data_IF_893480479918
#
_entry.id   IF_893480479918
#
_cell.length_a   1.000
_cell.length_b   1.000
_cell.length_c   1.000
_cell.angle_alpha   90.00
_cell.angle_beta   90.00
_cell.angle_gamma   90.00
#
_symmetry.space_group_name_H-M   'P 1'
#
loop_
_entity.id
_entity.type
_entity.pdbx_description
1 polymer ?
#
# COMPACT_ATOMS: atom_id res chain seq x y z
N UNK A 1 -29.32 -16.24 50.02
CA UNK A 1 -28.98 -14.65 49.34
C UNK A 1 -28.02 -14.60 48.06
N UNK A 2 -28.86 -14.26 46.87
CA UNK A 2 -28.26 -14.44 45.56
C UNK A 2 -27.97 -13.53 45.08
N UNK A 3 -26.81 -13.24 44.60
CA UNK A 3 -26.35 -11.69 43.66
C UNK A 3 -25.55 -11.88 42.82
N UNK A 4 -26.08 -12.55 41.78
CA UNK A 4 -25.29 -12.44 40.04
C UNK A 4 -25.33 -10.99 39.53
N UNK A 5 -24.27 -10.71 38.81
CA UNK A 5 -24.43 -9.29 37.72
C UNK A 5 -23.18 -8.02 37.63
N UNK A 6 -23.08 -8.23 36.60
CA UNK A 6 -22.01 -7.25 35.97
C UNK A 6 -21.09 -6.61 36.07
N UNK A 7 -20.27 -6.79 35.37
CA UNK A 7 -20.13 -6.37 33.72
C UNK A 7 -18.86 -5.99 33.28
N UNK A 8 -18.72 -7.13 32.05
CA UNK A 8 -17.56 -6.89 31.58
C UNK A 8 -17.68 -5.50 30.17
N UNK A 9 -16.47 -4.70 30.93
CA UNK A 9 -16.14 -3.24 30.55
C UNK A 9 -15.69 -4.10 29.15
N UNK A 10 -16.12 -3.97 27.94
CA UNK A 10 -15.42 -4.05 26.73
C UNK A 10 -14.32 -2.76 26.53
N UNK A 11 -13.24 -2.89 26.98
CA UNK A 11 -11.85 -1.73 26.34
C UNK A 11 -12.71 -1.47 25.04
N UNK A 12 -13.09 -0.32 24.59
CA UNK A 12 -13.62 0.58 23.05
C UNK A 12 -12.42 0.39 21.98
N UNK A 13 -11.02 0.37 23.31
CA UNK A 13 -10.37 0.50 22.02
C UNK A 13 -9.83 -1.20 21.50
N UNK A 14 -10.46 -2.41 21.71
CA UNK A 14 -10.52 -3.36 21.22
C UNK A 14 -11.64 -3.35 19.89
N UNK A 15 -12.68 -2.47 19.85
CA UNK A 15 -13.73 -2.25 18.97
C UNK A 15 -13.17 -1.72 18.22
N UNK A 16 -12.57 -0.82 18.25
CA UNK A 16 -12.11 0.56 17.01
C UNK A 16 -10.99 -0.72 16.20
N UNK A 17 -10.43 -1.74 16.73
CA UNK A 17 -9.46 -2.59 15.97
C UNK A 17 -10.01 -3.65 14.82
N UNK A 18 -11.46 -3.51 15.10
CA UNK A 18 -11.97 -4.25 13.57
C UNK A 18 -12.56 -3.52 12.52
N UNK A 19 -12.60 -3.00 11.74
CA UNK A 19 -12.69 -1.91 10.94
C UNK A 19 -11.98 -2.14 9.71
N UNK A 20 -10.96 -2.70 9.36
CA UNK A 20 -10.05 -2.60 8.19
C UNK A 20 -9.77 -3.85 7.98
N UNK A 21 -10.65 -4.93 6.78
CA UNK A 21 -10.44 -6.29 6.35
C UNK A 21 -9.23 -6.36 6.17
N UNK A 22 -8.72 -7.88 6.83
CA UNK A 22 -7.22 -7.88 6.73
C UNK A 22 -6.66 -7.73 4.75
N UNK A 23 -5.20 -7.19 4.88
CA UNK A 23 -5.10 -7.05 3.83
C UNK A 23 -4.85 -8.13 2.27
N UNK A 24 -5.13 -9.48 2.83
CA UNK A 24 -5.35 -10.10 1.64
C UNK A 24 -6.31 -10.75 1.10
N UNK A 25 -7.83 -10.35 2.25
CA UNK A 25 -9.51 -10.48 2.04
C UNK A 25 -9.18 -9.07 1.11
N UNK A 26 -8.80 -7.71 1.36
CA UNK A 26 -8.82 -6.48 0.86
C UNK A 26 -8.45 -6.42 -0.80
N UNK A 27 -7.64 -7.17 -1.10
CA UNK A 27 -6.45 -7.35 -1.91
C UNK A 27 -7.26 -8.40 -3.41
N UNK A 28 -7.90 -9.33 -2.84
CA UNK A 28 -8.73 -10.17 -3.17
C UNK A 28 -10.00 -9.47 -3.85
N UNK A 29 -10.68 -9.20 -3.08
CA UNK A 29 -12.07 -8.23 -3.11
C UNK A 29 -11.90 -6.97 -4.76
N UNK A 30 -10.39 -6.41 -4.17
CA UNK A 30 -10.21 -5.54 -5.22
C UNK A 30 -9.74 -6.25 -6.77
N UNK A 31 -9.23 -7.26 -6.38
CA UNK A 31 -8.45 -7.85 -7.49
C UNK A 31 -9.67 -8.97 -8.49
N UNK A 32 -10.92 -8.91 -7.40
CA UNK A 32 -12.33 -9.67 -8.06
C UNK A 32 -13.27 -8.88 -9.34
N UNK A 33 -13.06 -7.58 -8.59
CA UNK A 33 -13.57 -6.17 -9.28
C UNK A 33 -13.39 -5.59 -10.08
N UNK A 34 -12.11 -6.51 -10.54
CA UNK A 34 -11.31 -5.28 -11.60
C UNK A 34 -10.75 -3.91 -10.66
N UNK A 35 -10.27 -3.87 -9.69
CA UNK A 35 -10.39 -2.14 -9.15
C UNK A 35 -8.50 -2.10 -8.81
N UNK A 36 -7.64 -2.62 -9.30
CA UNK A 36 -6.16 -3.06 -9.38
C UNK A 36 -6.04 -1.88 -11.12
N UNK A 37 -4.77 -1.28 -10.70
CA UNK A 37 -3.67 -1.10 -9.74
C UNK A 37 -4.49 -0.17 -8.18
N UNK A 38 -4.23 -0.31 -7.17
CA UNK A 38 -4.55 0.36 -6.29
C UNK A 38 -3.45 1.15 -5.51
N UNK A 39 -3.64 1.94 -4.79
CA UNK A 39 -3.17 2.73 -3.70
C UNK A 39 -3.34 2.47 -2.39
N UNK A 40 -2.75 1.82 -1.37
CA UNK A 40 -3.46 1.72 -0.11
C UNK A 40 -2.74 2.48 1.41
N UNK A 41 -3.62 3.78 1.53
CA UNK A 41 -2.98 4.49 2.47
C UNK A 41 -2.88 3.83 4.37
N UNK A 42 -1.76 4.06 4.60
CA UNK A 42 -1.40 3.74 5.61
C UNK A 42 -0.55 4.52 6.29
N UNK A 43 -1.12 5.01 7.13
CA UNK A 43 -0.23 6.21 7.82
C UNK A 43 1.00 5.75 9.05
N UNK A 44 2.00 4.76 8.69
CA UNK A 44 2.35 3.95 9.06
C UNK A 44 3.50 3.17 8.46
N UNK A 45 4.96 3.48 8.68
CA UNK A 45 6.11 3.61 8.06
C UNK A 45 6.33 1.69 8.20
N UNK A 46 6.01 0.86 9.62
CA UNK A 46 6.53 -0.30 9.91
C UNK A 46 4.58 -1.41 9.18
N UNK A 47 3.66 0.29 9.19
CA UNK A 47 2.31 -0.79 8.77
C UNK A 47 2.68 -0.81 7.07
N UNK A 48 3.11 0.21 6.30
CA UNK A 48 3.04 -0.47 5.09
C UNK A 48 3.68 -1.56 4.71
N UNK A 49 5.29 -1.53 5.25
CA UNK A 49 6.04 -2.98 5.06
C UNK A 49 5.32 -4.09 5.46
N UNK A 50 4.34 -4.23 7.10
CA UNK A 50 3.67 -5.23 7.09
C UNK A 50 2.73 -5.55 6.52
N UNK A 51 1.51 -4.80 5.70
CA UNK A 51 0.73 -5.02 4.56
C UNK A 51 1.66 -5.36 3.06
N UNK A 52 2.69 -4.83 2.90
CA UNK A 52 3.29 -5.55 1.97
C UNK A 52 3.47 -7.12 2.21
N UNK A 53 4.39 -7.32 2.96
CA UNK A 53 4.32 -9.03 3.66
C UNK A 53 3.35 -9.72 4.10
N UNK A 54 1.77 -9.07 4.33
CA UNK A 54 0.51 -9.89 4.06
C UNK A 54 0.22 -10.26 2.56
N UNK A 55 0.33 -9.39 2.23
CA UNK A 55 -0.04 -9.01 0.62
C UNK A 55 0.36 -10.12 0.15
N UNK A 56 2.27 -10.61 -0.32
CA UNK A 56 3.09 -11.71 -0.63
C UNK A 56 2.69 -13.26 0.17
N UNK A 57 1.61 -12.74 1.31
CA UNK A 57 0.78 -14.51 1.68
C UNK A 57 0.01 -14.55 0.94
N UNK A 58 -0.69 -13.77 -0.03
CA UNK A 58 -1.93 -14.12 -1.09
C UNK A 58 -1.25 -15.66 -1.88
N UNK A 59 -2.05 -16.49 -1.84
CA UNK A 59 -2.36 -18.06 -2.21
C UNK A 59 -2.51 -17.76 -4.04
N UNK A 60 -2.90 -16.56 -4.59
CA UNK A 60 -3.14 -15.77 -5.93
C UNK A 60 -2.24 -14.78 -6.26
N UNK A 61 -1.38 -15.27 -7.74
CA UNK A 61 -0.47 -14.06 -7.61
C UNK A 61 -1.55 -12.71 -8.35
N UNK A 62 -1.27 -11.88 -8.05
CA UNK A 62 -1.34 -10.47 -8.55
C UNK A 62 -0.77 -9.94 -10.10
N UNK A 63 0.14 -10.37 -10.66
CA UNK A 63 0.94 -10.39 -11.80
C UNK A 63 1.25 -11.48 -12.44
N UNK A 64 1.18 -11.59 -13.71
CA UNK A 64 0.96 -12.59 -14.67
C UNK A 64 2.35 -13.01 -15.27
N UNK A 65 2.68 -14.25 -15.80
CA UNK A 65 4.05 -14.65 -16.31
C UNK A 65 4.87 -13.61 -16.73
N UNK A 66 4.08 -13.30 -17.75
CA UNK A 66 4.89 -12.14 -18.85
C UNK A 66 4.61 -10.58 -18.12
N UNK A 67 4.35 -10.21 -17.10
CA UNK A 67 4.48 -9.22 -15.95
C UNK A 67 5.96 -9.52 -15.22
N UNK A 68 5.78 -10.79 -14.84
CA UNK A 68 6.91 -10.83 -14.19
C UNK A 68 7.92 -10.76 -14.75
N UNK A 69 8.27 -11.65 -15.98
CA UNK A 69 9.51 -11.51 -16.65
C UNK A 69 9.92 -10.04 -17.32
N UNK A 70 8.49 -8.68 -17.29
CA UNK A 70 8.91 -7.40 -17.05
C UNK A 70 9.48 -7.38 -16.50
N UNK A 71 9.00 -7.14 -15.07
CA UNK A 71 9.33 -6.79 -13.93
C UNK A 71 10.91 -7.17 -13.61
N UNK A 72 11.30 -8.51 -13.46
CA UNK A 72 12.59 -9.05 -13.64
C UNK A 72 14.09 -8.22 -14.73
N UNK A 73 13.46 -8.04 -16.33
CA UNK A 73 14.39 -7.39 -16.75
C UNK A 73 15.02 -5.54 -16.28
N UNK A 74 13.64 -5.06 -15.72
CA UNK A 74 13.64 -3.49 -15.40
C UNK A 74 14.55 -3.36 -14.08
N UNK A 75 14.36 -4.71 -13.30
CA UNK A 75 15.14 -5.12 -12.08
C UNK A 75 16.45 -4.74 -12.25
N UNK A 76 16.82 -5.83 -13.17
CA UNK A 76 17.95 -6.20 -13.63
C UNK A 76 18.81 -5.06 -14.54
N UNK A 77 18.25 -4.32 -15.29
CA UNK A 77 18.61 -3.03 -15.72
C UNK A 77 19.22 -1.71 -14.62
N UNK A 78 18.25 -1.66 -13.94
CA UNK A 78 18.13 -1.34 -12.37
C UNK A 78 19.50 -1.57 -11.74
N UNK A 79 19.18 -2.77 -11.90
CA UNK A 79 20.72 -3.29 -11.01
C UNK A 79 21.99 -3.07 -11.44
N UNK A 80 22.21 -3.22 -12.95
CA UNK A 80 23.33 -2.83 -13.70
C UNK A 80 23.54 -1.34 -13.15
N UNK A 81 22.61 -0.63 -13.88
CA UNK A 81 22.93 0.95 -13.49
C UNK A 81 23.60 1.25 -12.13
N UNK A 82 23.16 0.57 -10.76
CA UNK A 82 23.48 1.21 -9.53
C UNK A 82 23.80 -0.02 -8.95
N UNK A 83 25.11 -0.66 -9.33
CA UNK A 83 26.07 -1.79 -9.06
C UNK A 83 26.38 -1.13 -7.74
N UNK A 84 27.17 -0.47 -7.27
CA UNK A 84 28.00 -0.18 -6.24
C UNK A 84 26.88 0.64 -5.24
N UNK A 85 25.76 0.47 -5.46
CA UNK A 85 24.64 1.01 -3.72
C UNK A 85 24.06 -0.29 -3.90
N UNK A 86 23.64 -1.34 -4.55
CA UNK A 86 22.82 -2.55 -4.18
C UNK A 86 23.21 -3.41 -3.21
N UNK A 87 24.17 -3.04 -2.49
CA UNK A 87 24.86 -3.63 -1.18
C UNK A 87 23.73 -3.11 -0.04
N UNK A 88 23.34 -1.60 -0.15
CA UNK A 88 22.47 -0.61 0.71
C UNK A 88 21.16 -1.07 0.61
N UNK A 89 20.68 -1.77 -0.23
CA UNK A 89 19.47 -2.20 -1.08
C UNK A 89 18.73 -3.05 -0.01
N UNK A 90 17.23 -2.86 0.17
CA UNK A 90 15.95 -4.25 1.00
C UNK A 90 16.26 -5.18 0.19
N UNK A 91 16.71 -6.42 -0.10
CA UNK A 91 16.55 -7.43 -1.21
C UNK A 91 14.57 -7.98 -0.72
N UNK A 92 14.52 -7.63 0.17
CA UNK A 92 12.96 -8.45 0.51
C UNK A 92 11.98 -7.18 -0.14
N UNK A 93 12.49 -5.90 -0.45
CA UNK A 93 11.75 -4.86 -1.34
C UNK A 93 11.48 -5.13 -3.19
N UNK A 94 12.87 -5.97 -3.35
CA UNK A 94 12.75 -6.54 -4.62
C UNK A 94 12.15 -7.62 -4.98
N UNK A 95 11.96 -8.63 -3.70
CA UNK A 95 11.27 -9.65 -4.17
C UNK A 95 9.63 -9.37 -3.92
N UNK A 96 9.21 -8.32 -3.39
CA UNK A 96 7.60 -7.91 -3.33
C UNK A 96 7.38 -7.03 -4.73
N UNK A 97 8.38 -6.79 -5.28
CA UNK A 97 8.32 -5.81 -6.44
C UNK A 97 7.77 -7.20 -7.57
N UNK A 98 8.70 -8.37 -7.87
CA UNK A 98 8.31 -9.29 -8.29
C UNK A 98 6.82 -9.87 -8.68
N UNK A 99 6.13 -9.59 -7.27
CA UNK A 99 4.63 -10.25 -6.88
C UNK A 99 3.96 -8.86 -7.23
N UNK A 100 4.62 -7.84 -8.06
CA UNK A 100 3.32 -6.62 -8.29
C UNK A 100 3.14 -5.91 -6.66
N UNK A 101 4.04 -5.62 -5.66
CA UNK A 101 3.58 -5.28 -4.84
C UNK A 101 4.80 -4.51 -3.99
N UNK A 102 4.79 -3.68 -3.29
CA UNK A 102 5.50 -2.43 -3.11
C UNK A 102 5.04 -1.87 -1.58
N UNK A 103 5.92 -1.20 -1.23
CA UNK A 103 5.47 0.14 0.05
C UNK A 103 6.13 1.18 -0.65
N UNK A 104 5.82 2.25 -0.09
CA UNK A 104 6.22 3.93 -0.36
C UNK A 104 6.25 4.40 0.98
N UNK A 105 7.47 4.89 1.43
CA UNK A 105 7.36 6.06 2.41
C UNK A 105 8.76 6.22 3.17
N UNK A 106 8.74 7.59 3.81
CA UNK A 106 10.43 8.46 4.07
C UNK A 106 10.94 7.73 4.53
N UNK A 107 10.64 6.44 5.20
CA UNK A 107 11.85 5.71 5.46
C UNK A 107 12.74 4.82 4.50
N UNK A 108 12.05 4.57 3.42
CA UNK A 108 12.80 4.21 2.12
C UNK A 108 13.77 4.81 1.49
N UNK A 109 14.62 4.15 0.95
CA UNK A 109 16.12 4.68 -0.03
C UNK A 109 15.41 5.53 -1.46
N UNK A 110 15.81 6.47 -1.48
CA UNK A 110 15.27 7.21 -2.80
C UNK A 110 15.54 6.02 -4.08
N UNK A 111 16.40 5.53 -4.08
CA UNK A 111 16.87 4.63 -5.10
C UNK A 111 15.51 4.05 -5.42
N UNK A 112 14.94 3.11 -3.94
CA UNK A 112 13.80 1.86 -4.13
C UNK A 112 12.82 2.60 -4.20
N UNK A 113 12.61 4.31 -3.78
CA UNK A 113 11.14 4.44 -4.51
C UNK A 113 11.29 4.89 -5.89
N UNK A 114 11.97 5.67 -6.34
CA UNK A 114 12.38 5.23 -7.53
C UNK A 114 12.01 4.23 -8.42
N UNK A 115 12.69 3.03 -8.28
CA UNK A 115 12.37 1.69 -8.67
C UNK A 115 10.57 1.40 -8.79
N UNK A 116 9.82 1.77 -6.89
CA UNK A 116 8.80 1.12 -7.48
C UNK A 116 7.92 2.46 -8.16
N UNK A 117 7.75 3.70 -8.47
CA UNK A 117 7.58 4.86 -9.07
C UNK A 117 7.41 4.24 -10.73
N UNK A 118 9.08 3.93 -11.25
CA UNK A 118 8.88 3.33 -12.47
C UNK A 118 8.17 2.54 -12.99
N UNK A 119 8.25 1.11 -11.80
CA UNK A 119 6.80 -0.42 -12.05
C UNK A 119 5.87 0.22 -11.89
N UNK A 120 5.44 1.40 -11.20
CA UNK A 120 4.00 1.81 -11.15
C UNK A 120 3.26 2.29 -12.38
N UNK A 121 4.60 3.23 -12.62
CA UNK A 121 3.71 3.74 -13.75
C UNK A 121 4.05 3.00 -15.03
N UNK A 122 4.77 1.86 -15.56
CA UNK A 122 4.88 0.57 -16.03
C UNK A 122 3.60 0.23 -16.05
N UNK A 123 2.72 0.11 -14.90
CA UNK A 123 1.42 -0.72 -14.66
C UNK A 123 1.85 -2.00 -14.28
N UNK A 124 2.97 -2.20 -13.90
CA UNK A 124 3.97 -3.51 -13.20
C UNK A 124 3.04 -3.69 -11.77
N UNK A 125 3.35 -2.71 -10.97
CA UNK A 125 2.55 -2.72 -10.00
C UNK A 125 1.41 -3.12 -9.42
N UNK A 126 0.76 -3.94 -8.97
CA UNK A 126 -0.73 -4.20 -8.83
C UNK A 126 -1.20 -3.12 -7.35
N UNK A 127 -0.64 -3.21 -6.34
CA UNK A 127 -0.66 -2.55 -5.21
C UNK A 127 0.51 -1.62 -4.90
N UNK A 128 0.28 -0.54 -3.91
CA UNK A 128 1.37 -0.10 -3.41
C UNK A 128 0.96 0.63 -2.03
N UNK A 129 1.67 0.32 -0.80
CA UNK A 129 1.29 0.66 0.25
C UNK A 129 2.03 1.52 0.98
N UNK A 130 1.23 3.02 1.30
CA UNK A 130 1.81 4.22 1.15
C UNK A 130 1.54 4.66 2.61
N UNK A 131 2.35 5.85 2.81
CA UNK A 131 2.16 6.71 3.92
C UNK A 131 1.67 8.09 3.19
N UNK A 132 0.87 9.15 3.57
CA UNK A 132 0.51 10.32 3.64
C UNK A 132 1.26 10.99 3.02
N UNK A 133 2.63 11.15 2.43
CA UNK A 133 3.61 12.02 1.83
C UNK A 133 3.35 11.45 0.09
N UNK A 134 3.14 10.11 -0.13
CA UNK A 134 2.85 9.39 -1.74
C UNK A 134 2.01 10.83 -1.61
N UNK A 135 0.65 11.07 -1.40
CA UNK A 135 -0.07 11.81 -1.98
C UNK A 135 -0.01 13.30 -2.41
N UNK A 136 1.22 13.88 -2.26
CA UNK A 136 1.66 15.31 -2.35
C UNK A 136 2.50 15.81 -3.41
N UNK A 137 3.13 13.90 -3.96
CA UNK A 137 4.59 14.27 -4.44
C UNK A 137 5.04 13.91 -5.86
N UNK A 138 4.26 12.85 -6.33
CA UNK A 138 4.43 11.96 -7.36
C UNK A 138 3.60 11.75 -8.38
N UNK A 139 3.51 11.60 -10.12
CA UNK A 139 2.45 11.18 -10.48
C UNK A 139 1.95 9.59 -10.85
N UNK A 140 1.31 9.21 -10.06
CA UNK A 140 1.02 7.78 -9.58
C UNK A 140 -0.30 8.01 -9.46
N UNK A 141 -1.26 8.02 -10.80
CA UNK A 141 -2.42 7.28 -10.86
C UNK A 141 -3.21 6.13 -10.55
N UNK A 142 -3.80 5.76 -9.28
CA UNK A 142 -4.02 4.18 -9.88
C UNK A 142 -5.65 4.19 -10.01
N UNK A 143 -6.01 2.92 -10.17
CA UNK A 143 -7.65 2.68 -10.34
C UNK A 143 -8.28 3.01 -9.24
N UNK A 144 -7.87 2.53 -7.96
CA UNK A 144 -8.65 2.37 -6.85
C UNK A 144 -7.39 3.28 -5.78
N UNK A 145 -8.35 3.76 -4.64
CA UNK A 145 -7.31 4.26 -3.50
C UNK A 145 -8.13 3.99 -2.44
N UNK A 146 -7.38 3.48 -1.28
CA UNK A 146 -8.23 2.92 -0.14
C UNK A 146 -6.95 3.66 1.14
N UNK A 147 -8.16 4.42 1.61
CA UNK A 147 -8.26 5.25 2.88
C UNK A 147 -8.57 4.37 4.26
N UNK A 148 -7.25 3.51 4.83
CA UNK A 148 -7.55 2.27 6.34
C UNK A 148 -7.56 3.33 7.44
N UNK A 149 -7.77 4.29 7.67
CA UNK A 149 -8.23 4.97 8.63
C UNK A 149 -8.38 6.56 8.77
N UNK A 150 -9.80 7.06 9.06
CA UNK A 150 -9.84 8.79 9.24
C UNK A 150 -9.20 9.29 10.61
N UNK A 151 -7.91 8.66 10.84
CA UNK A 151 -7.34 9.43 11.90
C UNK A 151 -5.75 8.76 11.84
N UNK A 152 -4.55 9.69 12.12
CA UNK A 152 -3.77 9.35 12.95
C UNK A 152 -2.95 9.75 14.18
N UNK A 153 -1.87 9.14 14.02
CA UNK A 153 -1.02 9.61 15.49
C UNK A 153 0.11 11.03 14.41
N UNK A 154 -0.63 11.76 15.38
CA UNK A 154 0.34 13.27 15.29
C UNK A 154 0.79 13.40 17.23
N UNK A 155 1.53 14.79 17.11
CA UNK A 155 2.67 15.16 18.05
C UNK A 155 1.31 14.74 19.50
N UNK A 156 -0.09 15.66 19.42
CA UNK A 156 -0.55 15.68 20.32
C UNK A 156 -1.66 13.97 21.09
N UNK A 157 -1.12 12.92 20.08
CA UNK A 157 -2.10 12.09 20.02
C UNK A 157 -2.84 11.73 19.13
N UNK A 158 -3.82 10.53 19.28
CA UNK A 158 -4.42 10.24 17.45
C UNK A 158 -5.53 11.48 17.04
N UNK A 159 -5.30 12.48 16.20
CA UNK A 159 -6.33 13.20 15.49
C UNK A 159 -6.54 12.74 14.28
N UNK A 160 -7.93 13.53 14.07
CA UNK A 160 -8.45 13.12 12.78
C UNK A 160 -7.61 13.61 11.42
N UNK A 161 -7.87 12.63 10.35
CA UNK A 161 -7.33 13.31 9.10
C UNK A 161 -8.01 14.45 8.46
N UNK A 162 -6.78 15.33 7.96
CA UNK A 162 -7.15 16.56 7.51
C UNK A 162 -8.25 16.31 6.14
N UNK A 163 -9.28 17.10 6.00
CA UNK A 163 -9.95 17.33 4.78
C UNK A 163 -8.88 17.15 3.17
N UNK A 164 -8.29 18.40 3.24
CA UNK A 164 -7.29 18.33 2.73
C UNK A 164 -6.26 17.09 2.24
N UNK A 165 -5.87 16.42 3.31
CA UNK A 165 -5.28 15.19 3.10
C UNK A 165 -6.08 13.97 2.92
N UNK A 166 -6.69 14.17 2.79
CA UNK A 166 -8.39 12.72 1.92
C UNK A 166 -8.58 13.38 0.69
N UNK A 167 -8.79 14.28 0.55
CA UNK A 167 -8.91 14.79 -0.64
C UNK A 167 -7.56 14.72 -1.77
N UNK A 168 -6.33 14.95 -1.59
CA UNK A 168 -5.37 14.42 -1.91
C UNK A 168 -4.53 12.94 -2.24
N UNK A 169 -5.43 12.12 -1.66
CA UNK A 169 -5.26 10.82 -1.66
C UNK A 169 -6.36 9.93 -2.39
N UNK A 170 -7.24 10.37 -2.42
CA UNK A 170 -8.84 10.68 -3.29
C UNK A 170 -8.48 10.61 -4.57
N UNK A 171 -7.99 12.00 -4.61
CA UNK A 171 -7.79 12.13 -6.45
C UNK A 171 -6.54 11.67 -6.50
N UNK A 172 -5.91 10.40 -6.22
CA UNK A 172 -5.15 9.18 -6.79
C UNK A 172 -5.71 8.35 -7.60
N UNK A 173 -7.04 8.65 -7.23
CA UNK A 173 -8.02 7.33 -7.84
C UNK A 173 -8.44 7.32 -9.48
N UNK A 174 -8.71 6.89 -9.80
CA UNK A 174 -8.93 7.27 -11.82
C UNK A 174 -7.87 7.63 -12.29
N UNK A 175 -7.70 6.90 -13.02
CA UNK A 175 -6.22 6.82 -14.49
C UNK A 175 -6.93 7.96 -15.80
N UNK A 176 -6.71 8.80 -15.48
CA UNK A 176 -7.15 10.13 -17.22
C UNK A 176 -7.12 8.80 -18.12
N UNK A 177 -7.78 8.81 -19.36
CA UNK A 177 -7.89 8.50 -20.41
C UNK A 177 -7.53 6.76 -20.41
N UNK A 178 -7.65 6.42 -19.04
CA UNK A 178 -7.85 4.77 -19.34
C UNK A 178 -9.24 4.30 -18.28
N UNK A 179 -9.42 4.71 -17.06
CA UNK A 179 -9.93 4.60 -16.10
C UNK A 179 -11.95 5.31 -16.43
N UNK A 180 -12.81 4.73 -16.26
CA UNK A 180 -13.99 5.40 -16.23
C UNK A 180 -14.43 6.05 -15.56
N UNK A 181 -14.22 5.21 -14.04
CA UNK A 181 -14.10 6.50 -12.93
C UNK A 181 -13.04 5.60 -12.13
N UNK A 182 -12.36 6.57 -11.09
CA UNK A 182 -12.17 6.72 -9.44
C UNK A 182 -12.53 5.78 -8.88
N UNK A 183 -12.03 4.58 -8.22
CA UNK A 183 -12.44 4.00 -6.96
C UNK A 183 -11.84 4.39 -5.83
#
# INVERSE_FOLDING_TARGET
GGWRGGGGWADPRAQARSEIAPVPSLLRELSHKAMLPAIVFIFSRAGCDAAAEQAAALRAPLVGSDEVGRIESIVADFKRANGALLDSLDVRRFELLQLGIASHHAGMLPLEKALAEQLFQANLLKVVFATETLAAGINMPARTTVVTTLSKRGDRGVEPLAASALLQMAGRAGRRGIDERGN
#
